data_IF_634151163495
#
_entry.id   IF_634151163495
#
_cell.length_a   1.000
_cell.length_b   1.000
_cell.length_c   1.000
_cell.angle_alpha   90.00
_cell.angle_beta   90.00
_cell.angle_gamma   90.00
#
_symmetry.space_group_name_H-M   'P 1'
#
loop_
_entity.id
_entity.type
_entity.pdbx_description
1 polymer ?
#
# COMPACT_ATOMS: atom_id res chain seq x y z
N UNK A 1 -12.39 40.47 -31.55
CA UNK A 1 -12.19 39.32 -30.38
C UNK A 1 -13.03 38.61 -30.59
N UNK A 2 -13.06 37.39 -30.98
CA UNK A 2 -14.36 36.53 -32.10
C UNK A 2 -15.10 35.68 -30.68
N UNK A 3 -16.21 36.31 -30.94
CA UNK A 3 -16.90 35.98 -29.70
C UNK A 3 -17.88 33.96 -29.29
N UNK A 4 -17.12 33.78 -30.82
CA UNK A 4 -17.40 31.90 -31.63
C UNK A 4 -16.39 31.24 -30.78
N UNK A 5 -15.41 31.66 -30.50
CA UNK A 5 -14.20 30.77 -29.71
C UNK A 5 -14.74 31.08 -28.20
N UNK A 6 -15.21 31.44 -27.97
CA UNK A 6 -15.83 31.23 -26.49
C UNK A 6 -16.45 30.10 -26.43
N UNK A 7 -17.63 30.31 -27.41
CA UNK A 7 -18.46 28.77 -27.50
C UNK A 7 -18.27 27.58 -28.02
N UNK A 8 -16.63 27.58 -28.41
CA UNK A 8 -16.17 26.23 -28.73
C UNK A 8 -15.63 26.12 -28.52
N UNK A 9 -14.66 26.55 -26.47
CA UNK A 9 -14.30 26.10 -25.48
C UNK A 9 -14.94 25.35 -24.34
N UNK A 10 -16.01 25.59 -24.16
CA UNK A 10 -17.18 25.53 -23.45
C UNK A 10 -17.09 24.19 -23.32
N UNK A 11 -17.60 22.99 -24.83
CA UNK A 11 -18.04 21.85 -24.59
C UNK A 11 -16.66 20.66 -24.38
N UNK A 12 -15.54 21.27 -24.55
CA UNK A 12 -14.39 20.66 -24.48
C UNK A 12 -14.09 20.28 -22.97
N UNK A 13 -14.14 20.93 -21.99
CA UNK A 13 -14.21 21.03 -20.20
C UNK A 13 -15.54 20.30 -19.75
N UNK A 14 -15.97 19.60 -20.91
CA UNK A 14 -16.62 18.55 -19.83
C UNK A 14 -16.50 17.12 -20.20
N UNK A 15 -16.02 16.77 -20.92
CA UNK A 15 -15.32 15.25 -20.52
C UNK A 15 -14.14 15.14 -19.64
N UNK A 16 -14.89 14.92 -18.40
CA UNK A 16 -14.24 14.26 -17.29
C UNK A 16 -14.28 13.17 -17.42
N UNK A 17 -13.45 12.39 -17.78
CA UNK A 17 -13.38 10.49 -17.95
C UNK A 17 -13.77 9.86 -16.64
N UNK A 18 -14.67 9.47 -16.35
CA UNK A 18 -15.16 8.80 -15.04
C UNK A 18 -13.43 7.75 -14.89
N UNK A 19 -13.45 8.36 -13.75
CA UNK A 19 -11.98 7.58 -13.73
C UNK A 19 -12.30 6.16 -13.16
N UNK A 20 -12.48 4.92 -13.79
CA UNK A 20 -12.91 3.62 -13.00
C UNK A 20 -12.32 2.83 -12.16
N UNK A 21 -12.37 3.27 -10.95
CA UNK A 21 -11.46 2.61 -9.89
C UNK A 21 -11.96 1.72 -9.56
N UNK A 22 -11.36 0.42 -9.77
CA UNK A 22 -11.82 -0.90 -8.71
C UNK A 22 -12.01 -0.89 -7.74
N UNK A 23 -11.11 -1.38 -6.53
CA UNK A 23 -11.10 -1.35 -5.25
C UNK A 23 -10.27 -0.84 -4.91
N UNK A 24 -10.49 0.50 -3.54
CA UNK A 24 -9.26 1.42 -3.14
C UNK A 24 -9.36 0.91 -1.92
N UNK A 25 -8.01 0.84 -1.26
CA UNK A 25 -7.58 0.50 -0.12
C UNK A 25 -6.82 1.95 0.72
N UNK A 26 -7.42 2.03 2.06
CA UNK A 26 -7.35 3.11 3.28
C UNK A 26 -5.74 3.21 3.38
N UNK A 27 -5.00 3.60 2.76
CA UNK A 27 -3.33 3.78 2.93
C UNK A 27 -2.00 2.89 1.81
N UNK A 28 -1.06 3.24 2.10
CA UNK A 28 -0.14 3.01 1.06
C UNK A 28 1.13 1.84 1.71
N UNK A 29 0.89 2.12 3.04
CA UNK A 29 1.67 1.25 4.12
C UNK A 29 0.84 1.26 5.65
N UNK A 30 1.11 0.55 6.46
CA UNK A 30 0.53 0.42 7.63
C UNK A 30 1.60 0.10 8.45
N UNK A 31 1.53 0.58 9.26
CA UNK A 31 2.30 0.95 10.90
C UNK A 31 1.38 -0.03 12.23
N UNK A 32 2.32 -0.94 12.90
CA UNK A 32 1.58 -1.78 13.84
C UNK A 32 2.40 -1.29 14.69
N UNK A 33 1.71 -0.31 15.77
CA UNK A 33 2.65 -0.31 17.39
C UNK A 33 2.51 -1.32 18.14
N UNK A 34 3.66 -1.54 19.33
CA UNK A 34 4.09 -2.64 19.73
C UNK A 34 3.10 -2.67 21.20
N UNK A 35 2.53 -1.59 21.33
CA UNK A 35 1.01 -1.71 22.48
C UNK A 35 -0.32 -1.73 21.59
N UNK A 36 -0.39 -1.67 20.60
CA UNK A 36 -1.57 -1.94 19.86
C UNK A 36 -2.23 -3.05 19.88
N UNK A 37 -3.55 -3.20 20.14
CA UNK A 37 -3.87 -4.52 20.08
C UNK A 37 -4.39 -5.18 19.06
N UNK A 38 -4.94 -4.02 18.04
CA UNK A 38 -4.89 -3.54 16.83
C UNK A 38 -4.92 -2.73 15.86
N UNK A 39 -4.85 -2.76 14.59
CA UNK A 39 -4.68 -1.68 13.63
C UNK A 39 -5.75 -1.88 12.51
N UNK A 40 -6.47 -0.60 11.83
CA UNK A 40 -7.56 -0.95 11.38
C UNK A 40 -7.36 -0.14 10.09
N UNK A 41 -8.17 -0.52 8.76
CA UNK A 41 -8.25 0.25 7.63
C UNK A 41 -9.17 0.12 6.71
N UNK A 42 -9.95 0.57 5.53
CA UNK A 42 -10.78 0.80 5.15
C UNK A 42 -10.92 0.13 3.46
N UNK A 43 -11.33 -0.59 3.12
CA UNK A 43 -11.30 -0.91 1.63
C UNK A 43 -13.04 -0.81 1.03
N UNK A 44 -12.77 0.28 -0.45
CA UNK A 44 -13.67 0.40 -0.48
C UNK A 44 -14.17 0.09 -2.33
N UNK A 45 -14.83 -0.55 -2.46
CA UNK A 45 -15.58 -0.36 -4.27
C UNK A 45 -16.23 0.69 -4.51
N UNK A 46 -15.16 0.98 -5.93
CA UNK A 46 -15.66 2.26 -6.57
C UNK A 46 -15.94 1.99 -8.04
N UNK A 47 -15.94 1.23 -8.21
CA UNK A 47 -16.57 0.18 -9.12
C UNK A 47 -17.93 -0.02 -8.87
N UNK A 48 -18.73 -0.04 -10.84
CA UNK A 48 -20.42 -0.72 -10.40
C UNK A 48 -20.10 -2.72 -10.29
N UNK A 49 -18.83 -3.28 -10.54
CA UNK A 49 -19.09 -4.53 -9.75
C UNK A 49 -19.16 -5.14 -8.70
N UNK A 50 -19.51 -6.50 -8.27
CA UNK A 50 -18.92 -6.82 -6.91
C UNK A 50 -17.49 -7.20 -7.22
N UNK A 51 -16.52 -7.06 -5.77
CA UNK A 51 -15.34 -8.03 -5.64
C UNK A 51 -15.53 -8.80 -4.99
N UNK A 52 -14.87 -9.50 -4.74
CA UNK A 52 -14.33 -11.06 -3.67
C UNK A 52 -12.73 -10.29 -3.39
N UNK A 53 -13.13 -9.64 -1.96
CA UNK A 53 -11.63 -9.34 -1.38
C UNK A 53 -11.31 -10.67 -0.69
N UNK A 54 -9.85 -10.50 -0.68
CA UNK A 54 -8.92 -11.40 0.11
C UNK A 54 -8.06 -10.86 0.64
N UNK A 55 -7.39 -11.32 2.01
CA UNK A 55 -6.69 -10.36 2.72
C UNK A 55 -5.45 -11.44 2.83
N UNK A 56 -4.10 -11.16 3.11
CA UNK A 56 -2.75 -12.31 4.04
C UNK A 56 -1.80 -11.44 4.23
N UNK A 57 -1.37 -11.85 5.36
CA UNK A 57 -0.01 -11.18 6.06
C UNK A 57 0.79 -12.27 5.72
N UNK A 58 2.16 -12.18 5.30
CA UNK A 58 3.29 -12.62 4.44
C UNK A 58 4.62 -12.30 5.12
N UNK A 59 5.51 -12.58 5.97
CA UNK A 59 6.88 -11.98 5.36
C UNK A 59 8.24 -12.85 5.12
N UNK A 60 9.06 -12.45 4.45
CA UNK A 60 9.86 -12.83 3.25
C UNK A 60 10.30 -14.45 3.45
N UNK A 61 10.26 -15.08 5.09
CA UNK A 61 10.91 -16.24 5.39
C UNK A 61 10.21 -16.49 6.98
N UNK A 62 9.47 -17.88 6.65
CA UNK A 62 8.84 -18.55 7.61
C UNK A 62 7.19 -17.67 7.70
N UNK A 63 6.57 -18.15 9.04
CA UNK A 63 5.45 -17.50 9.05
C UNK A 63 5.28 -15.95 9.59
N UNK A 64 4.60 -14.97 9.00
CA UNK A 64 3.99 -13.96 10.22
C UNK A 64 3.32 -14.38 11.11
N UNK A 65 3.21 -13.06 12.73
CA UNK A 65 2.54 -13.73 13.19
C UNK A 65 1.42 -12.31 13.57
N UNK A 66 0.72 -12.24 12.02
CA UNK A 66 -0.32 -11.09 12.38
C UNK A 66 -1.25 -12.40 11.56
N UNK A 67 -2.78 -11.75 11.03
CA UNK A 67 -3.95 -11.89 10.56
C UNK A 67 -4.56 -10.94 10.41
N UNK A 68 -5.24 -10.71 9.44
CA UNK A 68 -6.04 -9.64 8.86
C UNK A 68 -7.45 -10.31 8.69
N UNK A 69 -8.39 -9.26 9.17
CA UNK A 69 -9.76 -10.18 9.29
C UNK A 69 -10.68 -9.16 9.16
N UNK A 70 -12.27 -9.16 7.90
CA UNK A 70 -12.01 -10.51 7.76
C UNK A 70 -11.30 -10.83 6.46
N UNK A 71 -10.77 -12.40 6.54
CA UNK A 71 -9.66 -13.00 5.41
C UNK A 71 -10.35 -12.64 3.89
N UNK A 72 -11.58 -12.97 3.88
CA UNK A 72 -12.10 -13.06 2.81
C UNK A 72 -14.01 -12.86 2.71
N UNK A 73 -14.59 -11.92 2.01
CA UNK A 73 -15.13 -11.29 1.94
C UNK A 73 -15.87 -10.56 0.80
N UNK A 74 -17.20 -10.47 0.14
CA UNK A 74 -17.66 -9.69 -0.84
C UNK A 74 -17.73 -7.88 -0.40
N UNK A 75 -17.78 -7.83 -1.72
CA UNK A 75 -17.98 -5.97 -1.70
C UNK A 75 -18.55 -5.51 -2.91
N UNK A 76 -19.80 -4.82 -2.51
CA UNK A 76 -20.74 -4.83 -3.59
C UNK A 76 -20.09 -3.20 -3.66
N UNK A 77 -20.41 -2.81 -5.00
CA UNK A 77 -20.74 -1.07 -5.29
C UNK A 77 -21.10 -0.67 -4.84
N UNK A 78 -19.90 0.43 -4.73
CA UNK A 78 -20.06 1.72 -3.38
C UNK A 78 -19.87 1.43 -1.95
N UNK A 79 -19.69 0.33 -1.46
CA UNK A 79 -19.81 -0.28 -0.14
C UNK A 79 -18.11 -0.03 0.30
N UNK A 80 -18.18 0.02 1.62
CA UNK A 80 -16.60 0.07 2.57
C UNK A 80 -16.69 -0.87 3.48
N UNK A 81 -15.79 -1.80 3.40
CA UNK A 81 -15.40 -2.73 4.77
C UNK A 81 -14.30 -2.32 5.22
N UNK A 82 -14.14 -2.48 6.90
CA UNK A 82 -13.23 -2.32 7.66
C UNK A 82 -12.62 -3.47 7.72
N UNK A 83 -11.14 -3.48 7.45
CA UNK A 83 -10.26 -4.80 7.73
C UNK A 83 -9.29 -4.31 8.51
N UNK A 84 -9.27 -4.96 9.93
CA UNK A 84 -8.54 -5.20 10.96
C UNK A 84 -7.21 -6.30 11.05
N UNK A 85 -6.16 -5.39 11.40
CA UNK A 85 -4.65 -6.10 11.53
C UNK A 85 -4.81 -6.92 13.09
N UNK A 86 -4.56 -7.94 13.13
CA UNK A 86 -4.10 -8.38 14.77
C UNK A 86 -2.94 -9.09 14.58
N UNK A 87 -1.81 -8.54 15.46
CA UNK A 87 -0.88 -9.65 15.89
C UNK A 87 -1.54 -11.23 16.38
N UNK A 88 -0.98 -12.06 16.12
CA UNK A 88 -0.96 -13.44 16.89
C UNK A 88 -0.19 -14.02 17.68
N UNK A 89 0.78 -13.54 18.31
CA UNK A 89 1.88 -13.41 18.99
C UNK A 89 3.28 -13.58 18.57
N UNK A 90 4.05 -13.96 18.88
CA UNK A 90 5.34 -14.31 18.33
C UNK A 90 6.55 -13.51 18.97
N UNK A 91 7.79 -13.79 19.03
CA UNK A 91 8.69 -12.62 19.49
C UNK A 91 9.38 -11.89 18.51
N UNK A 92 9.19 -10.74 18.34
CA UNK A 92 9.54 -9.28 17.41
C UNK A 92 10.68 -9.37 17.75
N UNK A 93 11.66 -8.54 17.13
CA UNK A 93 12.86 -7.68 17.94
C UNK A 93 12.22 -6.21 18.61
N UNK A 94 12.83 -6.07 19.52
CA UNK A 94 12.23 -4.75 20.53
C UNK A 94 13.36 -3.33 20.01
N UNK A 95 14.13 -3.59 19.19
CA UNK A 95 15.83 -2.56 18.93
C UNK A 95 15.64 -2.02 17.72
N UNK A 96 14.55 -3.08 17.03
CA UNK A 96 14.40 -1.97 15.19
C UNK A 96 12.69 -2.58 14.69
N UNK A 97 12.66 -1.61 13.68
CA UNK A 97 10.96 -2.20 13.10
C UNK A 97 11.19 -3.50 12.22
N UNK A 98 9.93 -4.46 12.32
CA UNK A 98 10.19 -5.54 11.29
C UNK A 98 9.23 -5.75 10.36
N UNK A 99 9.30 -5.91 9.40
CA UNK A 99 8.95 -6.14 7.64
C UNK A 99 8.15 -6.68 7.37
N UNK A 100 6.53 -6.75 7.39
CA UNK A 100 5.71 -7.95 6.72
C UNK A 100 5.16 -7.18 5.25
N UNK A 101 4.56 -8.16 4.58
CA UNK A 101 3.67 -7.41 3.50
C UNK A 101 2.00 -8.09 3.68
N UNK A 102 1.12 -7.10 3.56
CA UNK A 102 0.08 -6.88 3.14
C UNK A 102 -0.43 -7.39 1.96
N UNK A 103 -1.37 -8.60 1.64
CA UNK A 103 -1.38 -8.61 0.44
C UNK A 103 -3.27 -8.37 0.54
N UNK A 104 -3.91 -7.52 -0.43
CA UNK A 104 -5.17 -7.56 -0.73
C UNK A 104 -5.67 -7.75 -2.44
N UNK A 105 -6.16 -8.79 -2.31
CA UNK A 105 -6.81 -9.30 -3.60
C UNK A 105 -8.17 -8.88 -3.55
N UNK A 106 -8.45 -8.39 -4.95
CA UNK A 106 -10.04 -7.85 -5.40
C UNK A 106 -10.60 -8.66 -6.81
N UNK A 107 -10.50 -10.07 -6.47
CA UNK A 107 -11.59 -10.82 -7.24
C UNK A 107 -12.57 -10.36 -7.96
N UNK A 108 -12.79 -9.62 -9.59
CA UNK A 108 -14.35 -9.83 -9.74
C UNK A 108 -15.21 -10.97 -9.78
N UNK A 109 -16.47 -10.31 -8.81
CA UNK A 109 -16.90 -11.79 -9.21
C UNK A 109 -18.24 -11.82 -9.78
N UNK A 110 -18.85 -13.31 -10.54
CA UNK A 110 -19.51 -13.49 -11.94
C UNK A 110 -18.53 -13.91 -12.34
N UNK A 111 -19.42 -14.92 -13.67
CA UNK A 111 -18.62 -15.66 -14.68
C UNK A 111 -18.43 -15.46 -15.54
N UNK A 112 -16.77 -14.94 -16.12
CA UNK A 112 -16.71 -14.68 -17.29
C UNK A 112 -16.90 -14.81 -18.89
N UNK A 113 -17.69 -13.70 -19.47
CA UNK A 113 -17.84 -14.32 -20.86
C UNK A 113 -17.44 -14.98 -21.42
N UNK A 114 -18.07 -15.62 -22.34
CA UNK A 114 -17.45 -16.91 -23.48
C UNK A 114 -16.33 -15.96 -24.10
N UNK A 115 -15.30 -16.28 -24.37
CA UNK A 115 -13.88 -15.60 -24.99
C UNK A 115 -13.77 -14.44 -24.26
N UNK A 116 -13.48 -14.27 -22.98
CA UNK A 116 -13.13 -12.96 -22.50
C UNK A 116 -12.09 -13.79 -21.04
N UNK A 117 -11.27 -12.12 -20.84
CA UNK A 117 -10.17 -12.53 -19.87
C UNK A 117 -10.70 -11.47 -18.51
N UNK A 118 -10.32 -12.27 -17.79
CA UNK A 118 -11.01 -11.55 -16.03
C UNK A 118 -9.58 -11.60 -15.61
N UNK A 119 -9.53 -10.44 -15.36
CA UNK A 119 -7.80 -10.23 -14.32
C UNK A 119 -8.30 -9.67 -12.60
N UNK A 120 -7.72 -10.54 -11.94
CA UNK A 120 -7.92 -10.02 -10.36
C UNK A 120 -6.52 -9.50 -10.21
N UNK A 121 -6.93 -8.27 -9.52
CA UNK A 121 -5.61 -7.03 -8.61
C UNK A 121 -5.02 -7.77 -7.54
N UNK A 122 -3.85 -7.77 -7.51
CA UNK A 122 -3.58 -8.26 -5.86
C UNK A 122 -2.42 -7.15 -5.81
N UNK A 123 -2.92 -6.54 -4.92
CA UNK A 123 -1.94 -5.29 -3.91
C UNK A 123 -1.29 -5.58 -3.03
N UNK A 124 -0.11 -5.38 -3.03
CA UNK A 124 1.07 -5.32 -1.74
C UNK A 124 1.70 -4.15 -1.17
N UNK A 125 1.03 -4.28 0.09
CA UNK A 125 1.90 -2.96 1.21
C UNK A 125 2.71 -3.25 1.85
N UNK A 126 3.09 -2.60 3.11
CA UNK A 126 4.21 -2.73 3.90
C UNK A 126 3.41 -2.74 4.62
N UNK A 127 3.86 -3.53 5.37
CA UNK A 127 3.28 -3.86 7.04
C UNK A 127 4.12 -3.49 8.10
N UNK A 128 4.68 -2.37 9.09
CA UNK A 128 5.71 -2.40 9.58
C UNK A 128 5.24 -2.75 11.07
N UNK A 129 6.23 -3.54 11.73
CA UNK A 129 5.72 -3.54 13.65
C UNK A 129 7.13 -2.59 14.06
N UNK A 130 6.53 -1.37 14.85
CA UNK A 130 6.87 -0.77 15.51
C UNK A 130 7.28 -1.32 16.94
N UNK A 131 8.58 -1.09 17.49
CA UNK A 131 8.68 -1.49 19.00
C UNK A 131 8.22 0.17 19.68
N UNK A 132 7.76 -0.27 21.11
CA UNK A 132 7.27 0.80 21.42
C UNK A 132 8.58 1.78 21.81
N UNK A 133 9.84 1.11 22.20
CA UNK A 133 10.87 2.29 21.89
C UNK A 133 11.10 3.13 21.02
N UNK A 134 10.64 2.76 19.79
CA UNK A 134 10.76 3.30 18.66
C UNK A 134 9.55 4.44 17.79
N UNK A 135 9.00 5.19 19.29
CA UNK A 135 7.46 5.44 18.76
C UNK A 135 7.98 6.74 17.84
N UNK A 136 9.22 7.20 18.07
CA UNK A 136 9.45 9.05 17.59
C UNK A 136 10.84 8.89 16.68
N UNK A 137 10.84 9.52 15.85
CA UNK A 137 12.14 9.36 14.32
C UNK A 137 12.02 9.22 13.58
N UNK A 138 11.38 8.04 13.34
CA UNK A 138 10.79 7.52 12.01
C UNK A 138 10.99 8.69 10.57
N UNK A 139 10.64 10.17 11.01
CA UNK A 139 10.82 11.10 10.09
C UNK A 139 11.57 11.80 9.87
N UNK A 140 13.24 11.35 10.93
CA UNK A 140 14.44 12.03 10.84
C UNK A 140 15.55 10.98 10.86
N UNK A 141 14.31 9.48 10.78
CA UNK A 141 15.91 8.88 10.17
C UNK A 141 16.42 8.34 9.10
N UNK A 142 15.86 9.07 7.60
CA UNK A 142 16.59 9.25 6.77
C UNK A 142 18.13 10.34 6.64
N UNK A 143 18.14 10.89 7.60
CA UNK A 143 19.05 11.57 8.11
C UNK A 143 21.01 10.52 8.59
N UNK A 144 20.36 9.81 9.19
CA UNK A 144 21.30 8.38 9.52
C UNK A 144 21.72 7.62 8.48
N UNK A 145 21.50 7.67 6.90
CA UNK A 145 21.83 6.89 5.91
C UNK A 145 23.17 7.51 5.86
N UNK A 146 24.01 6.50 5.45
CA UNK A 146 25.67 6.69 5.09
C UNK A 146 25.86 6.42 4.02
N UNK A 147 26.61 6.83 2.87
CA UNK A 147 26.50 6.64 1.67
C UNK A 147 28.66 6.73 1.50
N UNK A 148 28.47 5.45 0.78
CA UNK A 148 29.64 5.52 0.18
C UNK A 148 29.85 5.16 -1.11
N UNK A 149 30.86 5.12 -1.79
CA UNK A 149 30.89 4.94 -3.03
C UNK A 149 32.48 3.63 -2.84
N UNK A 150 31.97 2.55 -3.03
CA UNK A 150 33.23 1.47 -3.24
C UNK A 150 33.51 0.93 -5.16
N UNK A 151 34.64 1.22 -5.89
CA UNK A 151 34.37 0.95 -7.11
C UNK A 151 33.34 1.67 -7.86
N UNK A 152 32.53 1.55 -8.52
CA UNK A 152 31.52 2.00 -9.42
C UNK A 152 29.92 1.63 -8.46
N UNK A 153 29.93 0.88 -7.60
CA UNK A 153 28.46 1.29 -7.27
C UNK A 153 28.17 1.93 -5.70
N UNK A 154 27.59 2.15 -5.84
CA UNK A 154 26.98 3.09 -4.50
C UNK A 154 26.42 2.14 -3.45
N UNK A 155 26.79 2.03 -2.14
CA UNK A 155 26.33 1.57 -0.92
C UNK A 155 25.75 2.64 -0.35
N UNK A 156 24.25 2.58 -0.01
CA UNK A 156 24.00 2.77 1.18
C UNK A 156 23.74 1.87 2.76
N UNK A 157 24.35 2.27 3.58
CA UNK A 157 23.98 2.08 5.08
C UNK A 157 23.10 2.36 5.95
N UNK A 158 22.12 2.21 6.00
CA UNK A 158 21.11 2.36 7.12
C UNK A 158 21.53 2.23 8.41
N UNK A 159 21.90 3.20 9.39
CA UNK A 159 22.28 2.83 10.94
C UNK A 159 21.38 3.30 11.71
N UNK A 160 19.97 3.67 11.40
CA UNK A 160 18.82 3.94 11.67
C UNK A 160 18.11 2.68 11.91
N UNK A 161 17.41 2.57 13.35
CA UNK A 161 16.24 1.18 13.28
C UNK A 161 14.87 1.09 12.86
N UNK A 162 14.68 2.04 11.62
CA UNK A 162 13.42 1.82 11.13
C UNK A 162 13.70 1.85 9.33
N UNK A 163 12.94 1.08 8.68
CA UNK A 163 12.45 1.17 7.22
C UNK A 163 12.68 2.21 6.59
N UNK A 164 13.89 2.50 5.74
CA UNK A 164 14.11 3.73 4.97
C UNK A 164 13.22 3.53 3.39
N UNK A 165 12.21 4.21 2.83
CA UNK A 165 11.83 3.83 1.31
C UNK A 165 12.10 5.04 0.42
N UNK A 166 13.25 4.50 -0.61
CA UNK A 166 13.96 5.28 -1.43
C UNK A 166 13.11 6.13 -2.45
N UNK A 167 12.31 6.94 -2.87
CA UNK A 167 11.51 7.38 -3.82
C UNK A 167 12.11 7.58 -4.71
N UNK A 168 13.06 8.22 -4.83
CA UNK A 168 13.90 8.93 -6.08
C UNK A 168 15.68 8.72 -5.20
N UNK A 169 16.83 8.18 -6.12
CA UNK A 169 18.13 8.74 -5.91
C UNK A 169 18.33 9.42 -7.19
N UNK A 170 19.11 10.34 -6.77
CA UNK A 170 19.84 11.19 -7.62
C UNK A 170 21.46 11.34 -7.21
N UNK A 171 22.22 11.20 -8.10
CA UNK A 171 23.49 11.51 -8.26
C UNK A 171 24.23 12.25 -9.04
N UNK A 172 24.29 13.55 -8.58
CA UNK A 172 25.12 14.55 -9.54
C UNK A 172 23.80 15.50 -10.46
N UNK A 173 22.76 15.31 -10.13
CA UNK A 173 21.20 15.68 -10.90
C UNK A 173 20.80 14.39 -11.65
N UNK A 174 21.77 12.91 -11.64
CA UNK A 174 21.42 12.11 -12.47
C UNK A 174 20.87 11.07 -11.96
N UNK A 175 19.57 10.41 -12.38
CA UNK A 175 18.87 9.67 -11.64
C UNK A 175 19.61 8.26 -11.61
N UNK A 176 19.87 7.42 -10.55
CA UNK A 176 20.53 6.51 -10.38
C UNK A 176 19.21 4.98 -10.13
#
# INVERSE_FOLDING_TARGET
MNIYAVWCIFPLLMFSFAVQAGVVIGGTRFIYPEAADSISFEVKNTSSDTYLVNTKITQESGSAPFIATPPLFPISPGDANKIRIVRTGGSLPNDRESLFHLYIAAIPSGKAPTNSLQIAVKSRMKLFYRPENLRKGAAEAWQKLEWSQTNREWQVRNLSPYYITLSQLKVNNRPQ
#
